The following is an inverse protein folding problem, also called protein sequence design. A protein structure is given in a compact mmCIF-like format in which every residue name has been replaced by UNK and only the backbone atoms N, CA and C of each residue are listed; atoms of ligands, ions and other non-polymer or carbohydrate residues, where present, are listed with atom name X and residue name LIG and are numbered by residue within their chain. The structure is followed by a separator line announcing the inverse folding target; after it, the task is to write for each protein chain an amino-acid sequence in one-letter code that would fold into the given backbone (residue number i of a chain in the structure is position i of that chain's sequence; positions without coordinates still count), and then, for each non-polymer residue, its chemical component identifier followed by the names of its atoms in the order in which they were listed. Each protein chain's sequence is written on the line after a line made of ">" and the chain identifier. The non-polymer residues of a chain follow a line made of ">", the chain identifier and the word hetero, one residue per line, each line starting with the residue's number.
data_IF_684865532180
#
_entry.id   IF_684865532180
#
_cell.length_a   1.000
_cell.length_b   1.000
_cell.length_c   1.000
_cell.angle_alpha   90.00
_cell.angle_beta   90.00
_cell.angle_gamma   90.00
#
_symmetry.space_group_name_H-M   'P 1'
#
loop_
_entity.id
_entity.type
_entity.pdbx_description
1 polymer ?
#
# COMPACT_ATOMS: atom_id res chain seq x y z
N UNK A 1 8.96 8.68 2.36
CA UNK A 1 8.70 6.76 2.26
C UNK A 1 6.98 6.62 1.43
N UNK A 2 5.97 7.73 1.56
CA UNK A 2 4.88 8.11 0.95
C UNK A 2 5.14 7.86 -0.55
N UNK A 3 5.85 8.65 -1.09
CA UNK A 3 6.46 8.96 -2.51
C UNK A 3 6.45 7.21 -3.12
N UNK A 4 6.94 6.51 -2.13
CA UNK A 4 7.14 4.91 -2.82
C UNK A 4 5.65 4.52 -3.17
N UNK A 5 5.05 4.83 -1.69
CA UNK A 5 3.85 4.09 -1.91
C UNK A 5 2.83 4.57 -3.49
N UNK A 6 2.71 5.79 -3.11
CA UNK A 6 2.02 6.33 -4.14
C UNK A 6 2.60 5.68 -6.11
N UNK A 7 3.78 5.48 -5.57
CA UNK A 7 4.53 4.81 -7.26
C UNK A 7 4.31 3.67 -7.77
N UNK A 8 4.01 2.75 -6.52
CA UNK A 8 3.95 1.32 -6.50
C UNK A 8 2.43 1.27 -6.84
N UNK A 9 1.20 2.10 -6.33
CA UNK A 9 -0.25 1.93 -6.03
C UNK A 9 -0.57 2.61 -8.50
N UNK A 10 0.46 3.22 -8.52
CA UNK A 10 0.12 3.99 -10.00
C UNK A 10 1.06 2.44 -10.46
N UNK A 11 1.90 2.20 -10.39
CA UNK A 11 2.38 0.88 -11.20
C UNK A 11 1.28 -0.14 -11.38
N UNK A 12 0.65 -0.54 -10.45
CA UNK A 12 -0.30 -1.87 -10.50
C UNK A 12 -1.46 -1.16 -11.06
N UNK A 13 -1.93 -0.08 -11.09
CA UNK A 13 -3.01 0.51 -11.86
C UNK A 13 -2.77 0.06 -13.28
N UNK A 14 -1.84 0.68 -13.70
CA UNK A 14 -1.52 1.01 -15.23
C UNK A 14 -1.12 -0.92 -15.54
N UNK A 15 -0.01 -1.33 -15.19
CA UNK A 15 -0.22 -2.45 -15.17
C UNK A 15 -1.41 -4.23 -15.68
N UNK A 16 -2.49 -3.51 -14.38
CA UNK A 16 -3.68 -3.99 -14.41
C UNK A 16 -4.60 -3.88 -15.43
N UNK A 17 -4.58 -2.28 -15.86
CA UNK A 17 -5.25 -2.36 -16.88
C UNK A 17 -4.75 -2.90 -18.61
N UNK A 18 -3.58 -2.70 -18.52
CA UNK A 18 -2.78 -3.32 -20.04
C UNK A 18 -2.66 -4.87 -19.74
N UNK A 19 -2.76 -5.47 -18.69
CA UNK A 19 -2.50 -6.86 -18.13
C UNK A 19 -3.02 -7.45 -16.97
N UNK A 20 -3.98 -7.33 -16.39
CA UNK A 20 -4.73 -7.96 -15.26
C UNK A 20 -4.06 -9.19 -14.95
N UNK A 21 -3.95 -10.38 -15.57
CA UNK A 21 -3.16 -11.46 -15.11
C UNK A 21 -1.79 -11.44 -14.63
N UNK A 22 -1.28 -10.49 -14.85
CA UNK A 22 0.26 -10.35 -14.94
C UNK A 22 1.17 -10.78 -13.54
N UNK A 23 1.68 -11.42 -13.86
CA UNK A 23 2.70 -11.87 -12.02
C UNK A 23 2.92 -10.89 -11.72
N UNK A 24 3.79 -9.79 -12.45
CA UNK A 24 3.77 -8.57 -11.95
C UNK A 24 3.22 -7.89 -10.62
N UNK A 25 1.80 -7.97 -10.73
CA UNK A 25 0.60 -7.31 -9.93
C UNK A 25 0.87 -7.75 -8.81
N UNK A 26 1.14 -8.93 -8.66
CA UNK A 26 1.65 -10.00 -7.43
C UNK A 26 2.70 -9.59 -6.82
N UNK A 27 3.81 -9.38 -7.20
CA UNK A 27 4.98 -8.87 -6.65
C UNK A 27 4.70 -7.57 -6.43
N UNK A 28 4.35 -6.50 -7.04
CA UNK A 28 3.87 -5.38 -6.67
C UNK A 28 2.92 -4.96 -5.30
N UNK A 29 2.25 -5.69 -5.21
CA UNK A 29 0.70 -5.73 -4.00
C UNK A 29 2.10 -6.26 -2.92
N UNK A 30 2.88 -7.14 -3.18
CA UNK A 30 4.17 -7.95 -1.83
C UNK A 30 4.86 -6.56 -1.57
N UNK A 31 5.29 -6.04 -2.74
CA UNK A 31 6.22 -4.30 -2.46
C UNK A 31 5.36 -3.66 -1.42
N UNK A 32 4.04 -3.67 -1.77
CA UNK A 32 3.10 -2.11 -1.53
C UNK A 32 2.85 -2.23 0.00
N UNK A 33 2.48 -4.02 0.28
CA UNK A 33 2.36 -4.09 2.20
C UNK A 33 3.85 -3.91 2.55
N UNK A 34 4.50 -4.35 2.21
CA UNK A 34 5.75 -4.13 2.84
C UNK A 34 6.49 -2.44 2.94
N UNK A 35 6.40 -2.37 2.05
CA UNK A 35 6.47 -0.39 2.13
C UNK A 35 5.10 0.59 2.76
N UNK A 36 4.16 -0.03 3.49
CA UNK A 36 2.96 0.03 4.10
C UNK A 36 3.47 -0.39 5.72
N UNK A 37 3.68 -1.42 5.75
CA UNK A 37 4.65 -1.66 7.04
C UNK A 37 5.70 -0.74 7.43
N UNK A 38 6.80 -0.46 6.87
CA UNK A 38 7.40 0.57 6.73
C UNK A 38 7.36 1.63 7.07
N UNK A 39 6.03 2.04 6.71
CA UNK A 39 5.60 3.23 6.91
C UNK A 39 5.28 3.55 8.29
N UNK A 40 4.63 2.31 8.55
CA UNK A 40 3.91 2.74 9.99
C UNK A 40 4.57 2.29 10.86
N UNK A 41 5.91 1.49 10.86
CA UNK A 41 7.00 1.59 12.10
C UNK A 41 7.87 2.66 11.83
N UNK A 42 8.43 3.41 10.95
CA UNK A 42 8.77 4.41 11.01
C UNK A 42 7.83 5.94 11.48
N UNK A 43 6.52 5.72 11.30
CA UNK A 43 5.79 7.23 11.85
C UNK A 43 5.35 6.74 13.50
N UNK A 44 5.42 5.12 13.95
CA UNK A 44 5.33 4.90 15.29
C UNK A 44 6.87 5.23 16.10
N UNK A 45 8.00 4.91 15.32
CA UNK A 45 9.17 5.44 16.17
C UNK A 45 9.59 6.71 16.00
N UNK A 46 9.29 7.38 15.22
CA UNK A 46 9.05 9.05 15.03
C UNK A 46 8.33 9.49 16.66
N UNK A 47 7.81 9.37 17.51
CA UNK A 47 7.23 9.38 18.70
C UNK A 47 5.69 10.72 18.26
N UNK A 48 5.52 10.79 17.42
CA UNK A 48 3.92 11.44 17.14
C UNK A 48 2.91 9.96 17.25
N UNK A 49 2.45 10.75 18.53
CA UNK A 49 0.80 9.93 19.02
C UNK A 49 0.01 9.99 18.29
N UNK A 50 0.29 9.35 16.56
CA UNK A 50 -0.43 8.72 16.07
C UNK A 50 -1.26 8.02 16.71
N UNK A 51 -2.16 8.11 17.49
CA UNK A 51 -3.12 7.03 17.59
C UNK A 51 -2.91 5.80 17.15
N UNK A 52 -2.65 4.73 17.29
CA UNK A 52 -2.23 3.17 16.97
C UNK A 52 -3.97 2.80 15.66
N UNK A 53 -5.05 3.61 16.54
CA UNK A 53 -6.35 2.80 15.61
C UNK A 53 -6.39 3.95 14.43
N UNK A 54 -5.85 5.27 14.16
CA UNK A 54 -5.60 6.07 13.17
C UNK A 54 -4.67 5.16 12.07
N UNK A 55 -3.19 5.18 12.54
CA UNK A 55 -2.72 3.94 11.53
C UNK A 55 -3.38 2.91 11.24
N UNK A 56 -4.35 2.13 12.09
CA UNK A 56 -5.01 1.00 11.61
C UNK A 56 -5.83 1.38 10.65
N UNK A 57 -6.40 2.50 10.30
CA UNK A 57 -7.45 3.07 9.33
C UNK A 57 -7.34 3.08 8.36
N UNK A 58 -5.94 3.96 8.66
CA UNK A 58 -5.71 3.89 7.20
C UNK A 58 -4.78 2.64 6.54
N UNK A 59 -4.26 1.86 7.22
CA UNK A 59 -3.72 0.94 6.90
C UNK A 59 -4.89 -0.16 6.18
N UNK A 60 -6.36 -0.10 6.81
CA UNK A 60 -7.27 -0.65 6.43
C UNK A 60 -7.58 0.07 5.16
N UNK A 61 -8.04 1.18 5.50
CA UNK A 61 -8.52 1.98 4.31
C UNK A 61 -7.19 1.45 2.59
N UNK A 62 -5.89 1.43 3.25
CA UNK A 62 -5.36 0.92 1.59
C UNK A 62 -5.40 -0.43 1.49
N UNK A 63 -5.23 -1.11 2.24
CA UNK A 63 -6.03 -2.72 2.00
C UNK A 63 -7.18 -2.95 1.01
N UNK A 64 -8.38 -2.22 1.85
CA UNK A 64 -9.77 -2.06 0.94
C UNK A 64 -9.76 -1.09 -0.30
N UNK A 65 -8.62 -0.78 -0.24
CA UNK A 65 -8.67 0.15 -1.87
C UNK A 65 -8.02 -1.23 -2.82
N UNK A 66 -6.91 -1.80 -2.30
CA UNK A 66 -6.29 -2.93 -3.00
C UNK A 66 -7.55 -4.15 -3.23
N UNK A 67 -8.76 -4.03 -2.51
CA UNK A 67 -9.46 -5.38 -2.60
C UNK A 67 -10.46 -4.85 -3.70
N UNK A 68 -10.93 -3.40 -4.07
CA UNK A 68 -11.87 -2.44 -4.84
C UNK A 68 -11.05 -2.54 -6.25
N UNK A 69 -9.59 -2.49 -5.95
CA UNK A 69 -9.35 -3.04 -7.39
C UNK A 69 -9.09 -4.46 -8.02
N UNK A 70 -9.79 -5.43 -6.96
CA UNK A 70 -9.73 -6.54 -7.43
C UNK A 70 -10.84 -7.08 -7.93
N UNK A 71 -11.74 -6.28 -7.74
CA UNK A 71 -12.99 -6.31 -8.84
C UNK A 71 -12.84 -5.69 -10.13
#
# INVERSE_FOLDING_TARGET
>A
MQNNIDSIISAITIIKKENPNSEAITLLENALKKSMQNYILDMAAMGTVVDVNEIKKIFKNGLDLLETFKK
#
